data_IF_977824849196
#
_entry.id   IF_977824849196
#
_cell.length_a   1.000
_cell.length_b   1.000
_cell.length_c   1.000
_cell.angle_alpha   90.00
_cell.angle_beta   90.00
_cell.angle_gamma   90.00
#
_symmetry.space_group_name_H-M   'P 1'
#
loop_
_entity.id
_entity.type
_entity.pdbx_description
1 polymer ?
#
# COMPACT_ATOMS: atom_id res chain seq x y z
N UNK A 1 13.96 -22.78 9.86
CA UNK A 1 12.96 -21.63 10.77
C UNK A 1 12.78 -21.09 9.72
N UNK A 2 13.71 -20.51 8.70
CA UNK A 2 13.44 -19.05 8.09
C UNK A 2 12.05 -19.95 6.41
N UNK A 3 11.98 -21.33 6.13
CA UNK A 3 11.45 -21.18 5.22
C UNK A 3 9.53 -21.02 6.05
N UNK A 4 9.19 -21.03 6.75
CA UNK A 4 8.11 -21.03 7.32
C UNK A 4 7.40 -19.23 7.54
N UNK A 5 8.02 -18.48 7.52
CA UNK A 5 8.36 -16.81 7.78
C UNK A 5 8.31 -16.83 5.90
N UNK A 6 8.55 -16.89 5.45
CA UNK A 6 8.65 -16.41 4.35
C UNK A 6 7.25 -17.10 3.32
N UNK A 7 6.94 -18.52 3.57
CA UNK A 7 5.34 -18.60 3.45
C UNK A 7 4.19 -17.80 4.34
N UNK A 8 4.44 -16.91 5.13
CA UNK A 8 3.91 -15.90 6.16
C UNK A 8 3.14 -14.93 5.65
N UNK A 9 4.51 -14.74 4.78
CA UNK A 9 4.51 -13.22 3.79
C UNK A 9 4.00 -13.46 3.01
N UNK A 10 4.39 -14.24 2.33
CA UNK A 10 3.52 -14.58 0.53
C UNK A 10 1.79 -14.49 0.96
N UNK A 11 1.48 -15.68 1.83
CA UNK A 11 -0.14 -15.91 2.30
C UNK A 11 -0.69 -14.18 2.85
N UNK A 12 0.30 -13.58 3.44
CA UNK A 12 -0.17 -12.40 3.40
C UNK A 12 -0.31 -11.07 2.70
N UNK A 13 0.46 -11.33 1.80
CA UNK A 13 0.59 -10.74 0.74
C UNK A 13 -0.35 -11.04 -0.96
N UNK A 14 -0.56 -12.33 -1.06
CA UNK A 14 -2.27 -12.71 -1.52
C UNK A 14 -3.46 -12.27 -0.84
N UNK A 15 -3.39 -12.48 0.44
CA UNK A 15 -4.70 -11.59 0.94
C UNK A 15 -5.16 -10.63 1.23
N UNK A 16 -3.94 -9.46 0.93
CA UNK A 16 -3.93 -7.97 1.02
C UNK A 16 -4.41 -7.94 -0.40
N UNK A 17 -3.83 -8.65 -1.82
CA UNK A 17 -4.21 -8.18 -3.19
C UNK A 17 -5.49 -8.69 -3.41
N UNK A 18 -6.12 -9.77 -2.89
CA UNK A 18 -7.55 -10.16 -3.10
C UNK A 18 -8.46 -9.07 -2.41
N UNK A 19 -8.01 -8.70 -1.04
CA UNK A 19 -9.23 -7.71 -0.40
C UNK A 19 -9.26 -6.06 -1.15
N UNK A 20 -7.66 -5.84 -1.74
CA UNK A 20 -8.01 -4.86 -2.81
C UNK A 20 -8.63 -4.75 -4.06
N UNK A 21 -8.80 -6.04 -4.85
CA UNK A 21 -9.79 -6.20 -5.71
C UNK A 21 -11.12 -6.21 -5.29
N UNK A 22 -11.42 -6.82 -4.28
CA UNK A 22 -12.57 -6.75 -3.84
C UNK A 22 -14.07 -5.40 -3.34
N UNK A 23 -13.18 -4.51 -3.79
CA UNK A 23 -13.28 -2.82 -3.54
C UNK A 23 -14.31 -2.59 -4.64
N UNK A 24 -13.53 -3.08 -5.72
CA UNK A 24 -13.85 -2.69 -7.11
C UNK A 24 -15.00 -2.84 -8.03
N UNK A 25 -15.65 -3.98 -7.34
CA UNK A 25 -16.95 -4.55 -7.96
C UNK A 25 -18.27 -3.63 -7.94
N UNK A 26 -18.81 -3.16 -8.68
CA UNK A 26 -19.80 -2.26 -9.12
C UNK A 26 -20.76 -3.03 -7.75
N UNK A 27 -21.33 -2.31 -6.71
CA UNK A 27 -22.99 -2.87 -6.21
C UNK A 27 -23.88 -3.67 -6.70
N UNK A 28 -23.74 -5.26 -7.07
CA UNK A 28 -24.62 -6.27 -7.79
C UNK A 28 -25.43 -6.10 -6.57
N UNK A 29 -26.68 -5.38 -6.09
CA UNK A 29 -27.55 -5.28 -5.36
C UNK A 29 -28.73 -6.92 -5.43
N UNK A 30 -28.02 -7.50 -4.88
CA UNK A 30 -28.55 -9.07 -4.72
C UNK A 30 -28.47 -9.27 -2.84
N UNK A 31 -29.65 -9.83 -2.74
CA UNK A 31 -29.41 -10.39 -0.73
C UNK A 31 -28.53 -11.50 -1.00
N UNK A 32 -28.34 -12.36 -1.99
CA UNK A 32 -27.69 -13.54 -1.88
C UNK A 32 -26.15 -12.61 -1.68
N UNK A 33 -25.70 -11.99 -2.47
CA UNK A 33 -24.12 -11.52 -2.45
C UNK A 33 -24.12 -10.30 -0.78
N UNK A 34 -25.07 -9.79 -0.50
CA UNK A 34 -25.10 -9.38 0.79
C UNK A 34 -24.59 -10.19 1.58
N UNK A 35 -25.37 -11.41 1.88
CA UNK A 35 -25.11 -12.12 2.65
C UNK A 35 -23.40 -13.13 2.57
N UNK A 36 -23.13 -13.19 1.25
CA UNK A 36 -22.20 -13.43 1.42
C UNK A 36 -20.81 -12.97 1.44
N UNK A 37 -21.00 -10.86 0.68
CA UNK A 37 -20.25 -9.97 1.35
C UNK A 37 -19.93 -9.86 3.10
N UNK A 38 -21.02 -9.80 3.42
CA UNK A 38 -20.67 -10.10 5.10
C UNK A 38 -20.29 -11.33 5.88
N UNK A 39 -20.06 -12.07 5.26
CA UNK A 39 -19.64 -13.18 5.64
C UNK A 39 -18.13 -13.14 5.88
N UNK A 40 -18.15 -12.52 4.36
CA UNK A 40 -16.54 -12.35 3.93
C UNK A 40 -15.77 -11.15 4.95
N UNK A 41 -16.87 -10.06 5.29
CA UNK A 41 -16.26 -9.20 5.63
C UNK A 41 -16.21 -9.77 7.24
N UNK A 42 -16.99 -11.05 7.67
CA UNK A 42 -16.80 -11.15 9.22
C UNK A 42 -15.36 -11.68 9.25
N UNK A 43 -15.87 -12.88 8.44
CA UNK A 43 -14.31 -13.69 8.32
C UNK A 43 -12.85 -13.01 7.87
N UNK A 44 -12.92 -11.78 7.41
CA UNK A 44 -11.70 -10.62 7.11
C UNK A 44 -11.28 -10.37 8.21
N UNK A 45 -12.63 -9.41 9.19
CA UNK A 45 -12.07 -8.59 10.24
C UNK A 45 -11.90 -10.05 11.68
N UNK A 46 -12.23 -11.17 11.29
CA UNK A 46 -11.91 -12.46 12.15
C UNK A 46 -10.47 -12.84 12.25
N UNK A 47 -10.17 -13.06 10.80
CA UNK A 47 -8.72 -13.38 10.45
C UNK A 47 -7.12 -12.04 10.89
N UNK A 48 -7.78 -10.92 10.36
CA UNK A 48 -6.78 -9.52 10.35
C UNK A 48 -6.73 -9.21 11.73
N UNK A 49 -8.00 -9.39 12.76
CA UNK A 49 -7.61 -8.99 14.33
C UNK A 49 -7.06 -10.38 14.82
N UNK A 50 -7.05 -11.28 14.63
CA UNK A 50 -5.97 -12.13 14.69
C UNK A 50 -4.77 -12.38 14.56
N UNK A 51 -4.34 -12.26 13.75
CA UNK A 51 -3.27 -11.93 13.32
C UNK A 51 -2.23 -10.82 13.70
N UNK A 52 -3.39 -9.27 13.72
CA UNK A 52 -3.03 -7.90 14.22
C UNK A 52 -2.76 -7.94 15.65
N UNK A 53 -3.91 -8.57 16.59
CA UNK A 53 -3.95 -9.02 18.31
C UNK A 53 -2.75 -9.50 18.59
N UNK A 54 -2.38 -10.47 17.80
CA UNK A 54 -0.86 -11.29 18.00
C UNK A 54 0.58 -10.74 18.09
N UNK A 55 0.52 -9.67 16.65
CA UNK A 55 1.77 -8.88 16.61
C UNK A 55 1.18 -7.41 17.47
N UNK A 56 -0.57 -6.39 18.32
CA UNK A 56 -0.41 -5.77 18.81
C UNK A 56 -0.53 -5.99 19.94
N UNK A 57 -0.23 -7.74 20.80
CA UNK A 57 -0.05 -7.97 22.20
C UNK A 57 1.75 -7.99 22.02
N UNK A 58 2.31 -7.64 21.12
CA UNK A 58 4.02 -6.82 21.09
C UNK A 58 4.13 -5.35 21.86
N UNK A 59 4.21 -5.76 23.16
CA UNK A 59 4.53 -4.61 23.67
C UNK A 59 5.07 -3.13 23.58
N UNK A 60 4.87 -2.88 21.96
CA UNK A 60 5.38 -2.00 21.13
C UNK A 60 4.72 -0.97 21.67
N UNK A 61 5.64 0.34 21.85
CA UNK A 61 3.96 1.60 22.16
C UNK A 61 3.75 2.08 20.55
N UNK A 62 2.72 2.86 20.35
CA UNK A 62 1.93 3.60 19.12
C UNK A 62 3.32 4.29 18.16
N UNK A 63 4.21 5.14 19.30
CA UNK A 63 5.12 5.79 19.09
C UNK A 63 5.62 5.30 18.40
N UNK A 64 6.35 4.21 19.00
CA UNK A 64 7.38 3.14 17.87
C UNK A 64 7.04 2.47 16.81
N UNK A 65 5.07 2.03 16.63
CA UNK A 65 4.95 1.85 15.11
C UNK A 65 4.76 3.00 14.49
N UNK A 66 4.61 4.59 14.97
CA UNK A 66 4.39 5.34 13.86
C UNK A 66 5.82 6.05 13.65
N UNK A 67 6.65 5.51 14.07
CA UNK A 67 8.11 5.74 13.82
C UNK A 67 8.58 4.88 12.28
N UNK A 68 8.43 3.42 12.91
CA UNK A 68 8.22 2.79 11.56
C UNK A 68 7.69 3.04 10.81
N UNK A 69 6.46 3.44 10.89
CA UNK A 69 5.82 3.59 9.52
C UNK A 69 6.14 4.29 8.62
N UNK A 70 6.66 5.20 9.01
CA UNK A 70 7.39 7.13 8.60
C UNK A 70 8.41 6.18 7.84
N UNK A 71 9.24 5.27 8.46
CA UNK A 71 10.75 4.55 7.75
C UNK A 71 10.48 3.93 7.07
N UNK A 72 9.50 2.89 6.62
CA UNK A 72 8.69 1.88 5.69
C UNK A 72 8.52 2.71 4.76
N UNK A 73 7.41 3.73 4.77
CA UNK A 73 7.19 5.09 3.25
C UNK A 73 8.05 5.37 2.87
N UNK A 74 9.31 6.18 4.03
CA UNK A 74 10.65 6.70 3.21
C UNK A 74 11.27 6.03 2.31
N UNK A 75 11.32 4.65 2.93
CA UNK A 75 12.00 3.73 2.08
C UNK A 75 11.15 3.14 0.69
N UNK A 76 10.04 3.04 0.56
CA UNK A 76 8.85 3.12 -0.65
C UNK A 76 9.11 3.63 -1.37
N UNK A 77 9.19 5.65 -1.00
CA UNK A 77 9.61 6.54 -2.01
C UNK A 77 10.95 6.47 -2.36
N UNK A 78 11.76 6.05 -1.96
CA UNK A 78 13.15 6.04 -2.42
C UNK A 78 13.16 5.25 -3.33
N UNK A 79 12.61 3.61 -3.06
CA UNK A 79 12.67 2.76 -4.26
C UNK A 79 12.13 2.71 -5.24
N UNK A 80 10.93 3.63 -5.02
CA UNK A 80 10.23 4.36 -6.21
C UNK A 80 10.96 5.39 -7.16
N UNK A 81 11.07 5.96 -6.57
CA UNK A 81 12.17 7.18 -6.72
C UNK A 81 13.43 7.03 -7.78
N UNK A 82 13.97 5.85 -7.29
CA UNK A 82 15.37 5.61 -7.85
C UNK A 82 15.13 4.16 -8.81
N UNK A 83 13.56 3.49 -9.06
CA UNK A 83 13.25 2.78 -9.84
C UNK A 83 12.80 3.74 -11.21
N UNK A 84 12.07 4.75 -10.75
CA UNK A 84 11.80 5.62 -12.16
C UNK A 84 12.95 6.29 -12.31
N UNK A 85 13.46 7.09 -11.68
CA UNK A 85 14.68 7.64 -12.60
C UNK A 85 16.05 7.18 -13.49
N UNK A 86 16.13 5.13 -12.66
CA UNK A 86 16.99 4.91 -13.39
C UNK A 86 16.32 4.34 -14.86
N UNK A 87 15.09 3.57 -14.73
CA UNK A 87 14.43 3.38 -15.62
C UNK A 87 14.08 4.38 -16.94
N UNK A 88 14.13 5.13 -16.60
CA UNK A 88 13.63 6.96 -17.43
C UNK A 88 14.79 7.31 -18.58
N UNK A 89 16.31 7.19 -17.70
CA UNK A 89 17.40 7.73 -17.94
C UNK A 89 17.74 6.46 -19.01
N UNK A 90 17.05 5.17 -18.78
CA UNK A 90 17.83 4.02 -19.75
C UNK A 90 16.53 4.13 -20.37
N UNK A 91 15.76 4.38 -20.94
CA UNK A 91 14.44 4.57 -21.99
C UNK A 91 13.96 3.28 -22.12
N UNK A 92 14.07 2.22 -21.42
CA UNK A 92 13.63 0.81 -21.47
C UNK A 92 13.32 0.07 -20.05
N UNK A 93 12.27 -0.53 -19.94
CA UNK A 93 12.08 -1.83 -18.60
C UNK A 93 13.14 -2.28 -18.45
N UNK A 94 13.55 -2.68 -17.87
CA UNK A 94 14.52 -4.28 -17.41
C UNK A 94 14.05 -4.83 -16.12
N UNK A 95 14.56 -6.42 -16.28
CA UNK A 95 14.12 -6.64 -14.61
C UNK A 95 14.20 -6.54 -13.31
N UNK A 96 15.54 -5.75 -13.29
CA UNK A 96 16.20 -5.58 -12.30
C UNK A 96 15.11 -4.19 -11.37
N UNK A 97 14.81 -3.20 -12.19
CA UNK A 97 13.68 -2.24 -12.09
C UNK A 97 12.56 -2.72 -11.12
N UNK A 98 12.20 -3.60 -11.58
CA UNK A 98 10.84 -4.72 -11.30
C UNK A 98 10.84 -5.08 -10.00
N UNK A 99 12.42 -5.14 -9.73
CA UNK A 99 12.70 -5.96 -8.28
C UNK A 99 12.60 -4.50 -7.28
N UNK A 100 13.17 -3.56 -8.08
CA UNK A 100 12.99 -2.35 -6.76
C UNK A 100 11.47 -2.04 -6.30
N UNK A 101 10.91 -1.90 -7.74
CA UNK A 101 9.21 -1.55 -7.56
C UNK A 101 8.62 -2.65 -6.46
N UNK A 102 9.18 -4.09 -6.61
CA UNK A 102 8.72 -4.82 -5.72
C UNK A 102 8.72 -4.43 -4.42
N UNK A 103 9.87 -4.30 -3.87
CA UNK A 103 10.68 -3.71 -2.57
C UNK A 103 10.16 -2.58 -2.33
N UNK A 104 9.36 -1.82 -2.71
CA UNK A 104 9.01 -0.37 -2.80
C UNK A 104 7.52 -0.96 -2.37
N UNK A 105 6.84 -1.87 -2.99
CA UNK A 105 5.45 -2.53 -2.67
C UNK A 105 5.84 -2.84 -1.53
N UNK A 106 6.63 -3.86 -0.86
CA UNK A 106 6.59 -4.38 0.34
C UNK A 106 6.50 -3.12 1.61
N UNK A 107 7.58 -1.97 1.26
CA UNK A 107 7.85 -1.35 1.85
C UNK A 107 6.52 -0.31 2.11
N UNK A 108 5.71 -0.33 1.20
CA UNK A 108 4.86 0.73 1.37
C UNK A 108 3.39 0.03 1.98
N UNK A 109 3.30 -1.10 1.99
CA UNK A 109 2.28 -2.09 2.92
C UNK A 109 2.40 -2.45 3.90
N UNK A 110 3.74 -2.55 4.39
CA UNK A 110 3.88 -2.46 5.53
C UNK A 110 3.82 -0.96 6.55
N UNK A 111 4.82 -0.12 6.01
CA UNK A 111 4.07 1.23 6.45
C UNK A 111 2.29 1.54 6.42
N UNK A 112 1.77 1.25 5.41
CA UNK A 112 0.35 1.76 5.14
C UNK A 112 -0.48 0.97 6.28
N UNK A 113 0.00 -0.49 5.95
CA UNK A 113 -0.41 -1.33 7.57
C UNK A 113 -0.69 -0.55 8.71
N UNK A 114 0.85 -0.54 9.11
CA UNK A 114 1.22 0.27 10.91
C UNK A 114 0.09 1.41 10.89
N UNK A 115 0.19 2.22 9.56
CA UNK A 115 -0.46 3.64 9.50
C UNK A 115 -1.81 3.45 9.78
N UNK A 116 -2.62 2.63 9.32
CA UNK A 116 -4.08 2.18 9.76
C UNK A 116 -4.45 1.73 10.81
N UNK A 117 -3.48 0.83 11.59
CA UNK A 117 -3.83 0.14 13.09
C UNK A 117 -3.67 1.83 13.53
N UNK A 118 -2.59 2.31 13.80
CA UNK A 118 -2.33 3.15 14.54
C UNK A 118 -3.87 4.84 14.39
N UNK A 119 -4.29 4.76 13.23
CA UNK A 119 -5.32 6.16 12.67
C UNK A 119 -6.62 4.92 13.57
N UNK A 120 -6.86 3.62 14.42
CA UNK A 120 -7.94 3.22 15.10
C UNK A 120 -9.35 3.50 14.26
N UNK A 121 -9.32 3.72 12.84
CA UNK A 121 -10.39 4.35 12.04
C UNK A 121 -10.67 5.47 12.02
N UNK A 122 -10.05 6.19 12.71
CA UNK A 122 -10.35 7.76 12.57
C UNK A 122 -9.80 8.20 10.58
N UNK A 123 -11.73 7.89 10.47
CA UNK A 123 -11.28 8.43 8.79
C UNK A 123 -11.80 9.59 8.14
N UNK A 124 -10.45 10.13 7.30
CA UNK A 124 -10.58 11.13 6.74
C UNK A 124 -10.75 10.47 5.62
N UNK A 125 -12.07 10.66 5.13
CA UNK A 125 -12.48 9.67 4.20
C UNK A 125 -11.44 9.69 2.66
N UNK A 126 -11.76 10.70 2.01
CA UNK A 126 -11.07 11.32 1.20
C UNK A 126 -9.57 10.77 0.94
N UNK A 127 -8.49 11.36 1.88
CA UNK A 127 -7.38 10.68 1.65
C UNK A 127 -7.22 9.19 2.14
N UNK A 128 -7.85 8.59 2.46
CA UNK A 128 -8.10 7.26 2.44
C UNK A 128 -8.83 6.43 1.27
N UNK A 129 -9.45 7.16 0.61
CA UNK A 129 -9.66 6.69 -0.75
C UNK A 129 -8.55 7.15 -1.97
N UNK A 130 -7.73 8.34 -1.61
CA UNK A 130 -6.95 8.38 -2.37
C UNK A 130 -6.18 7.89 -2.50
N UNK A 131 -5.43 7.24 -0.97
CA UNK A 131 -4.47 6.39 -1.03
C UNK A 131 -4.84 5.17 -0.63
N UNK A 132 -6.28 4.37 -1.00
CA UNK A 132 -6.44 3.11 -2.03
C UNK A 132 -6.40 3.03 -3.17
N UNK A 133 -6.54 4.29 -4.11
CA UNK A 133 -6.66 4.28 -5.34
C UNK A 133 -5.12 4.08 -5.40
N UNK A 134 -4.26 4.68 -5.07
CA UNK A 134 -3.27 5.08 -5.39
C UNK A 134 -2.05 3.93 -5.16
N UNK A 135 -2.69 3.14 -3.72
CA UNK A 135 -2.09 1.33 -3.37
C UNK A 135 -2.76 0.82 -4.84
N UNK A 136 -3.73 0.80 -4.82
CA UNK A 136 -4.28 -0.01 -6.16
C UNK A 136 -3.83 0.06 -7.58
N UNK A 137 -2.79 1.41 -8.04
CA UNK A 137 -2.60 1.89 -9.17
C UNK A 137 -1.06 1.65 -8.93
N UNK A 138 -0.23 1.29 -7.81
CA UNK A 138 1.11 0.90 -7.76
C UNK A 138 1.10 -0.77 -7.73
N UNK A 139 0.27 -1.19 -7.60
CA UNK A 139 0.35 -2.85 -7.53
C UNK A 139 -0.06 -3.15 -8.78
N UNK A 140 -1.02 -2.41 -9.78
CA UNK A 140 -1.24 -2.47 -11.24
C UNK A 140 -0.03 -2.33 -11.68
N UNK A 141 0.53 -1.33 -11.31
CA UNK A 141 1.70 -1.23 -12.43
C UNK A 141 3.12 -2.15 -11.77
N UNK A 142 2.96 -2.35 -10.86
CA UNK A 142 4.23 -3.39 -10.41
C UNK A 142 3.69 -5.01 -11.00
N UNK A 143 2.43 -5.20 -11.37
CA UNK A 143 1.72 -6.39 -12.02
C UNK A 143 2.39 -6.22 -13.46
N UNK A 144 2.07 -5.39 -13.83
CA UNK A 144 2.12 -4.68 -15.58
C UNK A 144 3.44 -4.65 -15.40
N UNK A 145 4.74 -4.32 -15.60
CA UNK A 145 6.28 -4.49 -15.50
C UNK A 145 6.42 -5.91 -15.45
N UNK A 146 5.77 -6.43 -14.26
CA UNK A 146 6.29 -8.46 -14.13
C UNK A 146 5.53 -8.56 -15.87
N UNK A 147 4.60 -8.56 -16.30
CA UNK A 147 3.77 -8.69 -17.38
C UNK A 147 4.87 -8.95 -18.64
N UNK A 148 5.00 -7.36 -18.58
CA UNK A 148 6.34 -6.53 -20.11
C UNK A 148 6.98 -7.24 -20.07
N UNK A 149 7.54 -7.41 -19.28
CA UNK A 149 9.15 -7.94 -19.12
C UNK A 149 9.07 -9.93 -19.43
N UNK A 150 8.05 -10.69 -18.80
CA UNK A 150 7.82 -11.85 -19.26
C UNK A 150 7.57 -11.86 -20.94
N UNK A 151 6.62 -10.78 -21.21
CA UNK A 151 6.41 -11.35 -22.88
C UNK A 151 7.51 -10.58 -23.92
N UNK A 152 8.98 -10.09 -23.44
CA UNK A 152 9.71 -9.24 -23.93
C UNK A 152 9.30 -8.81 -25.16
N UNK A 153 8.08 -7.96 -25.33
CA UNK A 153 7.40 -7.20 -26.14
C UNK A 153 8.63 -5.55 -26.14
N UNK A 154 9.42 -5.69 -27.42
CA UNK A 154 10.38 -4.45 -27.11
C UNK A 154 9.17 -3.06 -27.50
N UNK A 155 8.30 -2.64 -27.98
CA UNK A 155 7.44 -1.66 -27.92
C UNK A 155 7.07 -1.58 -26.82
N UNK A 156 6.55 -2.44 -25.94
CA UNK A 156 6.06 -2.21 -24.46
C UNK A 156 7.04 -1.83 -23.57
N UNK A 157 8.64 -2.67 -23.62
CA UNK A 157 9.10 -2.20 -22.64
C UNK A 157 9.25 -0.89 -22.70
N UNK A 158 9.67 -0.06 -24.34
CA UNK A 158 10.09 1.10 -24.34
C UNK A 158 8.94 1.92 -23.95
N UNK A 159 7.73 2.07 -23.63
CA UNK A 159 6.48 2.86 -23.76
C UNK A 159 6.19 2.63 -21.84
N UNK A 160 6.94 1.73 -21.32
CA UNK A 160 6.51 1.87 -20.16
C UNK A 160 7.55 2.64 -19.34
N UNK A 161 8.56 3.07 -19.57
CA UNK A 161 9.29 3.92 -18.45
C UNK A 161 8.23 5.65 -18.27
N UNK A 162 7.51 6.04 -19.58
CA UNK A 162 6.74 7.23 -19.58
C UNK A 162 5.47 6.98 -18.96
N UNK A 163 4.66 5.49 -18.87
CA UNK A 163 3.30 4.71 -18.32
C UNK A 163 3.64 4.97 -16.64
N UNK A 164 4.95 4.55 -16.54
CA UNK A 164 5.42 4.81 -14.83
C UNK A 164 5.87 5.56 -13.98
N UNK A 165 6.23 6.95 -14.72
CA UNK A 165 6.27 8.08 -14.05
C UNK A 165 4.83 9.23 -13.85
N UNK A 166 4.44 8.83 -14.95
CA UNK A 166 2.80 8.57 -14.48
C UNK A 166 2.35 8.12 -13.56
N UNK A 167 2.19 6.99 -13.13
CA UNK A 167 1.51 6.27 -11.76
C UNK A 167 2.46 6.70 -10.68
N UNK A 168 3.80 7.51 -10.69
CA UNK A 168 4.11 7.31 -9.68
C UNK A 168 4.07 9.12 -9.08
N UNK A 169 3.59 9.65 -9.96
CA UNK A 169 3.52 10.87 -9.94
C UNK A 169 1.64 10.91 -9.06
N UNK A 170 0.91 10.51 -9.51
CA UNK A 170 -0.35 10.41 -9.22
C UNK A 170 -0.35 9.56 -7.62
N UNK A 171 1.06 8.65 -7.02
CA UNK A 171 1.32 8.09 -5.85
C UNK A 171 1.71 9.28 -5.48
N UNK A 172 2.65 10.03 -5.93
CA UNK A 172 3.31 11.08 -5.06
C UNK A 172 2.40 12.20 -4.27
N UNK A 173 1.59 12.35 -5.19
CA UNK A 173 0.18 13.34 -4.69
C UNK A 173 -0.40 13.18 -3.29
N UNK A 174 -0.33 11.47 -3.47
CA UNK A 174 -1.11 10.61 -2.75
C UNK A 174 -0.57 10.63 -1.08
N UNK A 175 0.98 10.29 -1.43
CA UNK A 175 1.89 10.81 -0.24
C UNK A 175 2.30 11.86 0.61
N UNK A 176 2.07 12.57 -0.99
CA UNK A 176 2.12 14.26 0.09
C UNK A 176 1.09 14.81 0.93
N UNK A 177 -0.25 14.50 0.44
CA UNK A 177 -1.77 14.77 0.87
C UNK A 177 -1.31 13.78 2.49
N UNK A 178 -0.73 12.70 2.71
CA UNK A 178 -0.85 11.99 3.83
C UNK A 178 -0.31 12.58 5.07
N UNK A 179 0.98 13.14 4.49
CA UNK A 179 2.19 13.91 5.12
C UNK A 179 1.47 15.29 5.89
N UNK A 180 1.00 16.14 4.66
CA UNK A 180 0.22 17.10 5.40
C UNK A 180 -0.77 17.29 6.54
N UNK A 181 -1.74 16.01 6.21
CA UNK A 181 -3.11 15.60 7.13
C UNK A 181 -2.47 15.34 8.20
N UNK A 182 -1.37 14.14 8.56
CA UNK A 182 -0.69 13.92 9.85
C UNK A 182 0.04 14.92 10.19
N UNK A 183 0.76 15.58 9.99
CA UNK A 183 1.32 17.20 10.16
C UNK A 183 0.03 18.42 11.32
N UNK A 184 -0.89 18.38 10.42
CA UNK A 184 -1.74 18.84 10.72
C UNK A 184 -3.10 18.34 12.15
N UNK A 185 -3.13 17.06 11.96
CA UNK A 185 -3.60 16.42 13.18
C UNK A 185 -3.05 16.55 15.02
N UNK A 186 -1.35 16.62 14.15
CA UNK A 186 -0.46 16.84 15.59
C UNK A 186 -0.96 18.06 16.31
N UNK A 187 -1.00 19.17 15.13
CA UNK A 187 -1.31 20.50 16.14
C UNK A 187 -2.48 20.19 16.47
N UNK A 188 -3.63 19.83 15.94
CA UNK A 188 -5.01 19.81 16.31
C UNK A 188 -5.04 19.22 17.68
N UNK A 189 -4.51 18.44 18.09
CA UNK A 189 -4.25 17.66 19.18
C UNK A 189 -3.56 18.47 20.27
N UNK A 190 -2.59 19.41 20.05
CA UNK A 190 -2.44 20.45 21.00
C UNK A 190 -2.84 21.59 21.29
N UNK A 191 -3.51 22.10 20.19
CA UNK A 191 -4.67 23.29 20.37
C UNK A 191 -5.52 22.86 21.11
N UNK A 192 -6.35 21.71 20.91
CA UNK A 192 -7.46 21.14 21.75
C UNK A 192 -7.38 20.66 23.65
N UNK A 193 -5.66 20.40 23.63
CA UNK A 193 -5.18 20.21 25.39
C UNK A 193 -5.35 21.80 25.65
N UNK A 194 -4.68 23.02 24.58
CA UNK A 194 -4.29 24.07 25.35
C UNK A 194 -5.91 25.45 25.54
N UNK A 195 -6.85 24.04 24.38
CA UNK A 195 -8.16 25.33 24.38
C UNK A 195 -8.41 26.78 24.06
N UNK A 196 -7.37 27.02 22.82
CA UNK A 196 -7.10 27.82 22.27
C UNK A 196 -7.60 27.72 20.45
#
# INVERSE_FOLDING_TARGET
>A
MKSKIIGGIGVIFITILIVSTATAIPYINSQSVNKILTSVDEIREQMIIKCLSKFLKTGISNETMLIAAIIFLTIAWICYSIGIIVELSSGILKPWYVKLFWLGLLFELTGATLMFILGKGEVYPIHMIVGAIALALIISHNILASIIIKTGNIILLKCFPKFSLAVYLIWLIAFITGMIIGMKQDHRGYTDILGV
#
